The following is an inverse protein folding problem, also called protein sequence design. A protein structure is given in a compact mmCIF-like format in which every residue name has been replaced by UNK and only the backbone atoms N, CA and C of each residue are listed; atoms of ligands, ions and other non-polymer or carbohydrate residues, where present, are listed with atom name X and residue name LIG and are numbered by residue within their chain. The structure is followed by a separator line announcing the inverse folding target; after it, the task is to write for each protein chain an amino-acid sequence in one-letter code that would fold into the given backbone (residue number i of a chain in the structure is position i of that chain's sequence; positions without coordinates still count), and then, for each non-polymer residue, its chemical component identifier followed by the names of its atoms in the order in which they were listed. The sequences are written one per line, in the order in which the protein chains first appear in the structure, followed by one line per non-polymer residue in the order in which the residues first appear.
data_IF_613103041496
#
_entry.id   IF_613103041496
#
_cell.length_a   1.000
_cell.length_b   1.000
_cell.length_c   1.000
_cell.angle_alpha   90.00
_cell.angle_beta   90.00
_cell.angle_gamma   90.00
#
_symmetry.space_group_name_H-M   'P 1'
#
loop_
_entity.id
_entity.type
_entity.pdbx_description
1 polymer ?
#
# COMPACT_ATOMS: atom_id res chain seq x y z
N UNK A 1 3.54 -17.89 -12.17
CA UNK A 1 2.56 -17.49 -11.02
C UNK A 1 2.76 -16.29 -10.68
N UNK A 2 1.25 -15.44 -11.35
CA UNK A 2 0.59 -14.31 -11.22
C UNK A 2 0.84 -14.03 -9.63
N UNK A 3 1.42 -12.80 -9.37
CA UNK A 3 1.33 -11.84 -8.27
C UNK A 3 -0.31 -11.46 -8.14
N UNK A 4 -0.68 -11.74 -6.80
CA UNK A 4 -1.74 -10.90 -6.21
C UNK A 4 -1.67 -9.61 -5.25
N UNK A 5 -1.74 -9.33 -5.86
CA UNK A 5 -1.63 -7.40 -4.98
C UNK A 5 -3.26 -6.94 -4.49
N UNK A 6 -2.62 -6.89 -2.68
CA UNK A 6 -4.30 -6.21 -2.51
C UNK A 6 -3.67 -4.89 -2.43
N UNK A 7 -4.92 -3.97 -2.93
CA UNK A 7 -4.63 -2.63 -2.52
C UNK A 7 -6.06 -2.06 -1.60
N UNK A 8 -5.97 -1.80 0.11
CA UNK A 8 -6.96 -1.67 0.65
C UNK A 8 -7.23 0.31 0.30
N UNK A 9 -8.57 0.69 0.38
CA UNK A 9 -8.75 1.73 -0.18
C UNK A 9 -9.35 2.46 1.09
N UNK A 10 -9.43 3.75 2.11
CA UNK A 10 -9.93 4.11 3.09
C UNK A 10 -10.87 4.88 2.72
N UNK A 11 -11.96 5.16 2.70
CA UNK A 11 -12.78 5.97 2.28
C UNK A 11 -12.78 7.64 2.52
N UNK A 12 -11.94 7.42 3.98
CA UNK A 12 -11.63 8.79 4.44
C UNK A 12 -10.56 9.02 4.29
N UNK A 13 -9.73 8.55 3.43
CA UNK A 13 -8.31 8.98 2.84
C UNK A 13 -8.42 9.23 1.47
N UNK A 14 -9.96 9.36 0.58
CA UNK A 14 -9.68 9.92 -0.40
C UNK A 14 -8.83 11.50 -0.97
N UNK A 15 -8.20 11.35 -1.83
CA UNK A 15 -7.38 13.09 -1.98
C UNK A 15 -7.90 13.14 -3.46
N UNK A 16 -7.25 14.34 -3.96
CA UNK A 16 -7.34 14.72 -5.27
C UNK A 16 -6.27 13.81 -6.09
N UNK A 17 -5.39 12.71 -5.61
CA UNK A 17 -3.96 12.02 -5.61
C UNK A 17 -4.83 10.41 -5.90
N UNK A 18 -6.15 10.80 -5.59
CA UNK A 18 -6.49 9.06 -5.72
C UNK A 18 -6.98 9.24 -7.18
N UNK A 19 -7.42 9.70 -7.70
CA UNK A 19 -8.00 9.43 -8.61
C UNK A 19 -6.93 9.34 -9.79
N UNK A 20 -5.84 9.53 -9.69
CA UNK A 20 -4.26 9.62 -10.26
C UNK A 20 -3.87 7.74 -9.81
N UNK A 21 -3.99 7.66 -8.80
CA UNK A 21 -3.44 6.61 -8.59
C UNK A 21 -4.33 5.76 -8.92
N UNK A 22 -5.38 5.50 -8.98
CA UNK A 22 -7.03 4.29 -9.49
C UNK A 22 -6.32 4.65 -10.93
N UNK A 23 -5.57 5.46 -11.78
CA UNK A 23 -5.73 5.31 -13.37
C UNK A 23 -4.27 4.53 -13.53
N UNK A 24 -3.59 4.44 -12.08
CA UNK A 24 -2.45 3.38 -12.76
C UNK A 24 -2.43 2.21 -12.20
N UNK A 25 -3.60 2.06 -11.40
CA UNK A 25 -4.10 0.53 -11.17
C UNK A 25 -4.75 0.06 -12.52
N UNK A 26 -5.26 0.69 -13.39
CA UNK A 26 -5.75 0.49 -14.75
C UNK A 26 -5.06 0.20 -15.67
N UNK A 27 -3.68 0.49 -15.86
CA UNK A 27 -2.49 0.46 -16.50
C UNK A 27 -2.21 -0.81 -16.04
N UNK A 28 -2.02 -1.14 -15.08
CA UNK A 28 -1.56 -2.22 -14.05
C UNK A 28 -2.50 -3.83 -14.48
N UNK A 29 -3.60 -3.27 -14.66
CA UNK A 29 -5.11 -4.59 -14.29
C UNK A 29 -4.45 -5.02 -16.39
N UNK A 30 -4.10 -3.77 -16.75
CA UNK A 30 -3.59 -3.78 -18.91
C UNK A 30 -2.85 -4.94 -18.76
N UNK A 31 -1.77 -4.51 -17.92
CA UNK A 31 -0.43 -5.21 -18.34
C UNK A 31 -0.87 -6.86 -17.88
N UNK A 32 -1.74 -7.16 -17.28
CA UNK A 32 -1.57 -8.84 -16.87
C UNK A 32 -0.68 -9.21 -16.19
N UNK A 33 0.19 -8.35 -15.81
CA UNK A 33 1.42 -8.65 -15.22
C UNK A 33 1.05 -9.16 -13.45
N UNK A 34 0.34 -8.58 -12.85
CA UNK A 34 0.23 -8.60 -11.53
C UNK A 34 -1.89 -9.25 -11.54
N UNK A 35 -2.13 -9.87 -10.51
CA UNK A 35 -3.85 -10.02 -10.47
C UNK A 35 -3.87 -8.77 -8.96
N UNK A 36 -5.19 -8.05 -10.03
CA UNK A 36 -5.31 -6.89 -8.56
C UNK A 36 -6.46 -7.14 -7.83
N UNK A 37 -6.36 -7.27 -6.71
CA UNK A 37 -7.81 -7.19 -5.50
C UNK A 37 -7.27 -5.55 -4.34
N UNK A 38 -8.58 -5.73 -4.67
CA UNK A 38 -9.06 -4.09 -4.58
C UNK A 38 -10.39 -4.07 -3.67
N UNK A 39 -9.80 -3.16 -2.33
CA UNK A 39 -11.21 -3.07 -1.52
C UNK A 39 -11.39 -2.02 -0.61
N UNK A 40 -12.53 -1.60 -0.91
CA UNK A 40 -12.96 -0.68 -0.26
C UNK A 40 -13.68 -0.65 1.21
N UNK A 41 -13.55 0.25 2.47
CA UNK A 41 -14.08 0.24 3.52
C UNK A 41 -15.73 -0.04 3.06
N UNK A 42 -16.35 1.24 2.77
CA UNK A 42 -17.44 1.75 2.34
C UNK A 42 -17.88 2.28 1.37
N UNK A 43 -18.70 2.24 0.76
CA UNK A 43 -19.02 3.21 -0.74
C UNK A 43 -19.27 4.86 -0.16
N UNK A 44 -18.18 5.66 -1.30
CA UNK A 44 -18.18 6.56 -1.57
C UNK A 44 -17.55 7.28 -3.27
N UNK A 45 -16.68 8.55 -2.59
CA UNK A 45 -16.15 8.98 -3.72
C UNK A 45 -14.80 8.01 -4.44
N UNK A 46 -14.34 6.75 -3.37
CA UNK A 46 -13.21 5.89 -4.12
C UNK A 46 -13.81 5.08 -4.95
N UNK A 47 -14.84 4.74 -3.91
CA UNK A 47 -15.69 3.62 -4.84
C UNK A 47 -16.65 3.87 -6.57
N UNK A 48 -16.79 5.33 -6.43
CA UNK A 48 -17.69 5.76 -7.69
C UNK A 48 -16.18 6.15 -8.51
N UNK A 49 -14.44 6.38 -8.43
CA UNK A 49 -13.65 6.29 -8.92
C UNK A 49 -13.24 5.10 -9.69
N UNK A 50 -13.70 4.19 -8.75
CA UNK A 50 -13.28 2.64 -8.84
C UNK A 50 -14.63 2.56 -10.33
N UNK A 51 -15.40 2.15 -9.97
CA UNK A 51 -16.17 1.75 -10.81
C UNK A 51 -16.77 2.89 -12.21
N UNK A 52 -16.25 4.53 -12.23
CA UNK A 52 -15.67 5.19 -13.40
C UNK A 52 -14.59 4.46 -14.17
N UNK A 53 -13.54 3.99 -13.52
CA UNK A 53 -12.43 3.37 -13.91
C UNK A 53 -12.56 1.60 -14.59
N UNK A 54 -13.43 1.65 -14.29
CA UNK A 54 -14.46 -0.31 -14.47
C UNK A 54 -13.28 -0.92 -14.11
N UNK A 55 -12.94 -0.47 -12.70
CA UNK A 55 -12.13 -1.66 -11.74
C UNK A 55 -13.07 -2.48 -11.02
N UNK A 56 -13.33 -3.85 -10.40
CA UNK A 56 -13.88 -4.16 -9.78
C UNK A 56 -13.25 -4.18 -8.22
N UNK A 57 -14.45 -4.06 -7.60
CA UNK A 57 -13.62 -4.12 -5.83
C UNK A 57 -14.80 -4.63 -5.23
N UNK A 58 -14.63 -4.88 -4.06
CA UNK A 58 -14.78 -5.69 -2.56
C UNK A 58 -15.24 -4.47 -1.75
N UNK A 59 -16.24 -4.74 -1.03
CA UNK A 59 -16.73 -3.87 0.62
C UNK A 59 -15.97 -4.56 1.71
N UNK A 60 -15.14 -4.35 2.07
CA UNK A 60 -14.84 -4.64 3.52
C UNK A 60 -15.28 -3.68 4.47
N UNK A 61 -15.74 -3.87 4.79
CA UNK A 61 -16.56 -3.00 6.69
C UNK A 61 -15.80 -2.77 7.89
N UNK A 62 -15.00 -1.51 7.46
CA UNK A 62 -13.72 -1.35 8.69
C UNK A 62 -14.61 -0.12 9.75
N UNK A 63 -15.40 -0.50 10.70
CA UNK A 63 -16.07 0.04 11.89
C UNK A 63 -15.10 1.17 12.42
N UNK A 64 -15.70 1.94 12.30
CA UNK A 64 -15.16 3.62 12.54
C UNK A 64 -14.88 3.59 13.93
N UNK A 65 -13.72 4.47 14.49
CA UNK A 65 -13.16 4.41 15.51
C UNK A 65 -13.58 4.24 16.91
N UNK A 66 -12.75 3.86 17.71
CA UNK A 66 -12.90 4.26 19.49
C UNK A 66 -13.29 5.98 19.39
N UNK A 67 -13.91 5.86 20.39
CA UNK A 67 -14.84 7.23 20.54
C UNK A 67 -13.80 7.26 21.85
N UNK A 68 -13.32 8.67 22.30
CA UNK A 68 -12.83 9.18 23.41
C UNK A 68 -13.04 9.05 24.34
N UNK A 69 -14.70 8.61 24.71
CA UNK A 69 -15.58 8.34 25.75
C UNK A 69 -15.86 6.76 25.96
N UNK A 70 -15.73 6.24 24.92
CA UNK A 70 -15.89 4.74 24.95
C UNK A 70 -15.11 3.74 26.10
N UNK A 71 -16.54 3.11 26.89
CA UNK A 71 -15.71 2.21 27.36
C UNK A 71 -14.79 1.30 27.43
N UNK A 72 -13.62 0.96 28.34
CA UNK A 72 -12.62 0.24 27.86
C UNK A 72 -12.68 -1.06 27.11
N UNK A 73 -13.77 -1.77 27.59
CA UNK A 73 -14.59 -3.30 26.92
C UNK A 73 -15.15 -2.55 25.71
N UNK A 74 -15.74 -1.84 25.37
CA UNK A 74 -16.33 -1.63 23.91
C UNK A 74 -15.26 -1.65 23.21
N UNK A 75 -14.26 -0.55 23.34
CA UNK A 75 -12.54 -0.31 22.63
C UNK A 75 -12.38 -1.27 22.13
N UNK A 76 -11.96 -2.26 23.34
CA UNK A 76 -11.14 -3.36 22.94
C UNK A 76 -12.01 -4.64 21.87
N UNK A 77 -13.40 -4.74 22.23
CA UNK A 77 -14.63 -5.24 20.99
C UNK A 77 -14.86 -4.56 19.84
N UNK A 78 -14.94 -3.18 19.82
CA UNK A 78 -14.97 -2.75 18.50
C UNK A 78 -13.42 -2.75 17.62
N UNK A 79 -12.24 -2.45 18.82
CA UNK A 79 -11.12 -2.94 18.06
C UNK A 79 -11.15 -4.27 17.23
N UNK A 80 -11.35 -5.59 18.40
CA UNK A 80 -11.55 -6.80 17.76
C UNK A 80 -12.34 -7.07 16.16
N UNK A 81 -13.45 -6.34 16.34
CA UNK A 81 -14.66 -6.53 15.38
C UNK A 81 -14.25 -5.41 14.03
N UNK A 82 -13.11 -4.48 14.30
CA UNK A 82 -13.03 -4.00 13.19
C UNK A 82 -11.82 -4.87 12.61
N UNK A 83 -10.73 -5.81 13.11
CA UNK A 83 -9.76 -6.08 12.58
C UNK A 83 -10.60 -7.39 11.63
N UNK A 84 -11.48 -8.19 12.38
CA UNK A 84 -11.89 -9.45 11.78
C UNK A 84 -12.33 -9.43 10.78
N UNK A 85 -13.11 -8.46 9.95
CA UNK A 85 -12.81 -8.29 8.63
C UNK A 85 -12.13 -8.45 7.43
N UNK A 86 -10.94 -8.07 7.82
CA UNK A 86 -9.68 -8.05 7.53
C UNK A 86 -9.15 -9.43 7.52
N UNK A 87 -9.04 -9.83 8.94
CA UNK A 87 -8.27 -11.29 8.89
C UNK A 87 -9.23 -12.35 8.05
N UNK A 88 -10.13 -12.35 8.21
CA UNK A 88 -11.29 -13.23 7.17
C UNK A 88 -10.92 -13.35 6.04
N UNK A 89 -10.58 -12.10 5.44
CA UNK A 89 -10.51 -11.08 3.68
C UNK A 89 -9.46 -12.33 3.39
N UNK A 90 -8.09 -12.03 4.74
CA UNK A 90 -6.91 -13.01 4.19
C UNK A 90 -6.69 -14.32 4.01
N UNK A 91 -7.87 -14.85 4.66
CA UNK A 91 -7.86 -16.26 4.95
C UNK A 91 -8.80 -16.78 3.59
N UNK A 92 -10.07 -16.07 3.00
CA UNK A 92 -10.44 -16.42 1.77
C UNK A 92 -9.68 -15.94 0.28
N UNK A 93 -8.63 -15.39 0.30
CA UNK A 93 -8.41 -15.22 -0.55
C UNK A 93 -6.75 -14.98 -0.91
N UNK A 94 -5.85 -15.72 -1.61
CA UNK A 94 -5.23 -15.76 -2.26
C UNK A 94 -4.34 -14.35 -2.19
N UNK A 95 -3.60 -14.02 -1.68
CA UNK A 95 -2.85 -12.37 -1.18
C UNK A 95 -1.28 -12.57 -1.26
N UNK A 96 -0.26 -12.36 -1.93
CA UNK A 96 0.78 -12.16 -1.68
C UNK A 96 1.48 -11.34 -1.73
N UNK A 97 1.08 -9.85 -1.77
CA UNK A 97 1.45 -8.76 -1.29
C UNK A 97 0.46 -7.57 -0.49
N UNK A 98 0.70 -6.52 0.22
CA UNK A 98 -0.33 -5.38 0.29
C UNK A 98 0.31 -4.12 0.03
N UNK A 99 -0.57 -3.47 -1.23
CA UNK A 99 0.23 -2.65 -1.41
C UNK A 99 -0.71 -1.00 -0.79
N UNK A 100 -0.49 -0.34 0.17
CA UNK A 100 -1.15 0.52 0.86
C UNK A 100 -1.29 1.98 0.45
N UNK A 101 -2.10 2.27 -0.26
CA UNK A 101 -2.02 3.73 -0.90
C UNK A 101 -1.90 4.87 -0.40
N UNK A 102 -1.94 4.85 1.09
CA UNK A 102 -2.01 5.80 1.89
C UNK A 102 -1.75 5.74 3.33
N UNK A 103 -1.64 6.15 4.17
CA UNK A 103 -0.80 5.89 5.94
C UNK A 103 -2.26 5.43 6.47
N UNK A 104 -3.53 5.67 6.26
CA UNK A 104 -4.59 5.53 7.27
C UNK A 104 -4.90 3.66 6.73
N UNK A 105 -5.09 3.58 5.24
CA UNK A 105 -4.81 2.30 5.06
C UNK A 105 -3.57 1.37 5.32
N UNK A 106 -2.83 1.76 5.76
CA UNK A 106 -1.77 0.98 6.74
C UNK A 106 -1.95 0.71 7.76
N UNK A 107 -2.94 1.46 8.37
CA UNK A 107 -2.89 1.61 9.81
C UNK A 107 -4.09 0.49 9.93
N UNK A 108 -4.96 0.40 9.12
CA UNK A 108 -6.02 -0.45 9.12
C UNK A 108 -5.49 -1.69 8.59
N UNK A 109 -4.80 -2.29 7.62
CA UNK A 109 -4.27 -3.16 6.90
C UNK A 109 -2.89 -4.14 7.36
N UNK A 110 -2.04 -3.02 7.66
CA UNK A 110 -0.52 -3.40 8.06
C UNK A 110 -0.55 -4.61 9.06
N UNK A 111 -0.84 -4.21 10.19
CA UNK A 111 -1.15 -5.21 11.13
C UNK A 111 -1.55 -6.85 10.58
N UNK A 112 -2.93 -7.09 10.23
CA UNK A 112 -3.59 -7.76 9.58
C UNK A 112 -2.36 -8.60 9.04
N UNK A 113 -1.76 -7.71 7.50
CA UNK A 113 -0.96 -8.18 6.84
C UNK A 113 0.51 -8.78 7.68
N UNK A 114 0.90 -7.83 8.60
CA UNK A 114 1.89 -9.05 9.18
C UNK A 114 1.97 -10.14 9.78
N UNK A 115 0.06 -9.94 10.39
CA UNK A 115 0.08 -11.54 11.25
C UNK A 115 0.16 -12.39 9.81
N UNK A 116 -0.52 -12.54 9.29
CA UNK A 116 -0.56 -13.19 7.77
C UNK A 116 1.12 -13.50 7.29
N UNK A 117 1.70 -12.57 7.18
CA UNK A 117 3.18 -12.82 7.39
C UNK A 117 3.30 -12.46 5.29
N UNK A 118 2.50 -11.51 5.36
CA UNK A 118 2.22 -10.76 3.55
C UNK A 118 3.08 -9.81 3.98
N UNK A 119 4.11 -9.46 2.89
CA UNK A 119 4.81 -8.06 2.95
C UNK A 119 3.75 -6.93 2.86
N UNK A 120 4.01 -5.74 3.22
CA UNK A 120 3.60 -5.19 2.28
C UNK A 120 4.42 -3.41 1.87
N UNK A 121 4.24 -2.88 1.22
CA UNK A 121 4.56 -1.24 0.92
C UNK A 121 2.99 -0.20 0.77
N UNK A 122 3.91 0.91 1.26
CA UNK A 122 2.74 1.90 1.60
C UNK A 122 3.23 3.11 0.56
N UNK A 123 2.70 3.53 0.53
CA UNK A 123 2.48 4.90 -0.35
C UNK A 123 2.02 6.12 0.82
N UNK A 124 2.89 7.37 0.81
CA UNK A 124 2.56 8.69 1.33
C UNK A 124 2.09 9.57 0.05
N UNK A 125 1.13 9.91 0.17
CA UNK A 125 0.58 11.24 -0.77
C UNK A 125 1.17 12.54 0.03
N UNK A 126 0.94 12.68 0.96
CA UNK A 126 0.68 13.92 1.40
C UNK A 126 2.21 13.77 2.75
N UNK A 127 2.61 15.27 3.16
CA UNK A 127 3.96 15.23 4.25
C UNK A 127 3.04 15.07 6.00
N UNK A 128 2.26 14.19 5.95
CA UNK A 128 1.75 14.01 7.20
C UNK A 128 2.46 13.95 8.16
N UNK A 129 2.20 14.01 9.14
CA UNK A 129 3.32 14.14 10.75
C UNK A 129 2.72 12.74 11.26
N UNK A 130 3.34 12.21 11.23
CA UNK A 130 3.90 10.60 11.46
C UNK A 130 3.78 10.46 13.20
N UNK A 131 2.56 10.06 13.33
CA UNK A 131 1.98 9.86 14.67
C UNK A 131 3.43 8.03 15.32
N UNK A 132 3.76 8.58 16.42
CA UNK A 132 4.29 7.26 17.23
C UNK A 132 3.51 5.64 16.73
N UNK A 133 2.45 5.57 16.29
CA UNK A 133 1.84 4.28 16.10
C UNK A 133 1.90 3.92 14.52
N UNK A 134 1.81 5.28 13.18
CA UNK A 134 2.33 4.78 11.89
C UNK A 134 3.60 4.68 12.18
N UNK A 135 4.78 5.33 12.78
CA UNK A 135 5.65 5.12 12.57
C UNK A 135 6.28 3.49 13.16
N UNK A 136 5.12 2.65 13.99
CA UNK A 136 5.61 1.30 14.30
C UNK A 136 5.68 0.68 12.59
N UNK A 137 4.34 1.09 12.39
CA UNK A 137 3.66 0.28 11.15
C UNK A 137 4.47 0.63 10.31
N UNK A 138 4.89 1.89 10.00
CA UNK A 138 6.27 2.19 8.57
C UNK A 138 7.47 1.36 9.18
N UNK A 139 7.63 0.37 10.10
CA UNK A 139 8.96 -0.26 10.84
C UNK A 139 8.70 -1.00 9.97
N UNK A 140 7.43 -2.07 9.71
CA UNK A 140 7.16 -3.16 8.93
C UNK A 140 7.03 -3.49 7.66
N UNK A 141 6.48 -1.77 7.75
CA UNK A 141 6.84 -1.74 6.07
C UNK A 141 8.09 -2.06 5.07
N UNK A 142 7.84 -2.70 4.41
CA UNK A 142 9.29 -2.81 3.11
C UNK A 142 9.67 -1.93 2.47
N UNK A 143 8.80 -1.15 2.11
CA UNK A 143 8.82 -0.24 1.29
C UNK A 143 8.12 1.00 1.24
N UNK A 144 8.36 2.24 1.12
CA UNK A 144 7.77 3.56 1.46
C UNK A 144 7.67 4.25 0.11
N UNK A 145 6.94 4.44 -0.92
CA UNK A 145 6.58 5.26 -2.21
C UNK A 145 6.07 6.68 -1.45
N UNK A 146 6.89 7.64 -1.89
CA UNK A 146 6.23 9.02 -1.88
C UNK A 146 6.07 10.20 -3.28
N UNK A 147 4.83 10.49 -3.20
CA UNK A 147 4.53 11.10 -4.44
C UNK A 147 5.72 12.40 -4.71
N UNK A 148 6.55 12.83 -4.16
CA UNK A 148 7.11 13.89 -4.15
C UNK A 148 8.47 13.81 -2.95
N UNK A 149 9.22 14.96 -3.75
CA UNK A 149 10.79 14.60 -3.33
C UNK A 149 10.59 15.82 -1.45
N UNK A 150 9.75 16.05 -1.63
CA UNK A 150 9.51 16.87 -0.36
C UNK A 150 8.57 16.21 0.78
N UNK A 151 7.75 15.22 0.05
CA UNK A 151 7.42 13.79 1.19
C UNK A 151 8.55 13.29 1.64
N UNK A 152 9.57 12.35 0.77
CA UNK A 152 10.69 12.22 0.85
C UNK A 152 12.07 12.59 1.79
N UNK A 153 12.03 14.28 1.87
CA UNK A 153 12.53 14.53 2.81
C UNK A 153 12.41 15.02 4.10
N UNK A 154 11.16 14.70 4.21
CA UNK A 154 9.78 15.15 5.25
C UNK A 154 9.81 13.44 6.02
N UNK A 155 10.34 12.46 5.80
CA UNK A 155 10.13 11.02 6.23
C UNK A 155 11.86 10.86 7.03
N UNK A 156 11.38 10.29 8.50
CA UNK A 156 12.23 10.34 9.81
C UNK A 156 13.54 9.38 8.82
N UNK A 157 14.82 9.59 9.23
CA UNK A 157 15.96 8.91 8.88
C UNK A 157 16.28 7.68 8.85
N UNK A 158 15.76 7.40 9.70
CA UNK A 158 15.39 5.74 10.06
C UNK A 158 14.63 4.95 8.46
N UNK A 159 13.80 5.65 8.03
CA UNK A 159 13.20 5.40 6.46
C UNK A 159 13.61 5.42 5.74
N UNK A 160 14.71 6.51 5.72
CA UNK A 160 15.61 7.22 4.29
C UNK A 160 15.51 5.96 3.22
N UNK A 161 16.39 4.95 3.66
CA UNK A 161 17.03 3.66 2.79
C UNK A 161 15.80 3.30 2.14
N UNK A 162 14.43 2.87 2.68
CA UNK A 162 13.33 2.26 1.96
C UNK A 162 12.59 3.12 1.30
N UNK A 163 12.69 4.66 1.78
CA UNK A 163 11.91 5.28 0.96
C UNK A 163 12.35 6.24 -0.22
N UNK A 164 11.38 5.54 -1.02
CA UNK A 164 11.56 5.88 -2.79
C UNK A 164 10.84 6.27 -3.25
N UNK A 165 10.64 7.34 -4.06
CA UNK A 165 9.77 8.44 -5.12
C UNK A 165 9.05 7.49 -6.18
N UNK A 166 7.73 7.89 -5.94
CA UNK A 166 6.78 7.27 -7.08
C UNK A 166 7.43 7.78 -8.54
N UNK A 167 7.11 7.11 -9.34
CA UNK A 167 7.99 6.99 -10.91
C UNK A 167 7.73 8.71 -11.62
N UNK A 168 6.19 9.41 -11.00
CA UNK A 168 6.43 10.47 -11.27
C UNK A 168 6.75 11.44 -10.96
N UNK A 169 7.27 11.40 -9.52
CA UNK A 169 8.01 12.33 -8.65
C UNK A 169 10.16 12.47 -9.67
N UNK A 170 9.98 10.77 -10.02
CA UNK A 170 11.02 10.42 -10.94
C UNK A 170 11.36 11.10 -11.78
N UNK A 171 12.61 12.28 -11.90
CA UNK A 171 11.82 13.18 -13.27
C UNK A 171 12.41 12.34 -14.72
N UNK A 172 11.36 11.94 -15.02
CA UNK A 172 10.98 11.18 -15.91
C UNK A 172 10.62 11.89 -17.31
N UNK A 173 11.46 12.43 -17.82
CA UNK A 173 11.55 13.72 -19.08
C UNK A 173 10.14 13.65 -19.80
N UNK A 174 9.47 14.93 -19.58
CA UNK A 174 8.47 15.30 -19.93
C UNK A 174 7.84 15.25 -21.61
N UNK A 175 9.24 14.81 -22.25
CA UNK A 175 9.03 14.55 -23.56
C UNK A 175 8.79 13.20 -24.35
N UNK A 176 8.38 12.15 -23.36
CA UNK A 176 8.30 10.81 -23.57
C UNK A 176 6.66 10.61 -23.73
N UNK A 177 6.32 9.97 -24.75
CA UNK A 177 5.25 9.61 -25.52
C UNK A 177 4.70 8.86 -24.14
N UNK A 178 2.85 9.85 -24.51
CA UNK A 178 1.99 8.52 -22.94
C UNK A 178 2.00 7.41 -22.87
N UNK A 179 2.46 6.36 -24.00
CA UNK A 179 3.02 4.90 -24.08
C UNK A 179 3.65 4.33 -23.39
N UNK A 180 4.85 5.58 -23.39
CA UNK A 180 6.29 4.95 -23.12
C UNK A 180 6.13 5.41 -21.94
N UNK A 181 5.55 6.37 -21.07
CA UNK A 181 5.37 6.67 -19.92
C UNK A 181 4.39 5.64 -19.19
N UNK A 182 3.39 5.33 -19.69
CA UNK A 182 2.69 4.09 -18.67
C UNK A 182 3.50 3.05 -18.68
N UNK A 183 4.18 2.43 -20.01
CA UNK A 183 4.88 1.21 -19.69
C UNK A 183 6.19 1.70 -18.55
N UNK A 184 6.64 2.61 -18.45
CA UNK A 184 8.23 2.74 -17.51
C UNK A 184 7.41 2.93 -15.74
N UNK A 185 5.71 3.21 -15.64
CA UNK A 185 5.17 3.29 -14.58
C UNK A 185 4.51 1.76 -14.35
N UNK A 186 4.46 0.87 -15.31
CA UNK A 186 4.04 -0.73 -15.08
C UNK A 186 5.44 -1.10 -14.55
N UNK A 187 6.42 -1.27 -15.52
CA UNK A 187 7.61 -1.90 -14.79
C UNK A 187 7.75 -1.85 -13.91
N UNK A 188 8.16 0.06 -13.30
CA UNK A 188 8.70 0.29 -12.03
C UNK A 188 7.57 -0.60 -11.04
N UNK A 189 6.45 -0.45 -11.00
CA UNK A 189 5.68 -1.26 -10.37
C UNK A 189 5.75 -2.60 -10.20
N UNK A 190 6.23 -3.49 -11.13
CA UNK A 190 6.32 -4.89 -11.14
C UNK A 190 7.90 -5.31 -10.54
N UNK A 191 8.44 -4.32 -10.80
CA UNK A 191 9.78 -4.49 -9.88
C UNK A 191 9.95 -3.97 -8.71
N UNK A 192 9.23 -3.23 -8.38
CA UNK A 192 8.94 -2.82 -7.38
C UNK A 192 8.61 -4.51 -6.02
N UNK A 193 7.46 -4.76 -6.91
CA UNK A 193 6.56 -5.73 -6.29
C UNK A 193 7.92 -7.36 -5.98
N UNK A 194 8.43 -7.40 -7.51
CA UNK A 194 9.12 -8.74 -7.56
C UNK A 194 10.40 -8.67 -6.57
N UNK A 195 10.74 -7.65 -6.54
CA UNK A 195 11.87 -7.27 -5.60
C UNK A 195 12.12 -7.93 -4.01
N UNK A 196 10.69 -7.80 -3.61
CA UNK A 196 10.18 -8.37 -2.22
C UNK A 196 10.47 -9.82 -2.07
N UNK A 197 10.63 -10.66 -3.24
CA UNK A 197 10.55 -11.90 -3.24
C UNK A 197 11.64 -12.47 -3.88
N UNK A 198 12.84 -11.27 -3.84
CA UNK A 198 14.35 -11.81 -4.28
C UNK A 198 15.40 -12.50 -3.45
N UNK A 199 15.30 -13.91 -2.80
CA UNK A 199 16.42 -13.93 -1.80
C UNK A 199 17.05 -13.39 -1.68
N UNK A 200 17.59 -12.97 -0.45
CA UNK A 200 18.68 -12.22 -0.03
C UNK A 200 20.06 -13.40 -1.07
N UNK A 201 20.98 -12.88 -1.87
CA UNK A 201 22.24 -14.26 -1.86
C UNK A 201 22.91 -14.04 -0.52
N UNK A 202 22.55 -15.30 0.03
CA UNK A 202 23.21 -16.12 1.03
C UNK A 202 24.94 -15.88 1.26
N UNK A 203 25.19 -16.44 -0.15
CA UNK A 203 26.53 -16.54 -0.32
C UNK A 203 27.25 -14.91 0.15
N UNK A 204 26.49 -14.31 -0.32
CA UNK A 204 27.58 -12.49 -0.09
C UNK A 204 27.47 -12.52 1.67
N UNK A 205 26.64 -13.56 2.64
CA UNK A 205 26.35 -12.97 3.97
C UNK A 205 27.66 -13.77 4.95
N UNK A 206 27.55 -15.16 3.60
CA UNK A 206 28.69 -15.94 4.83
C UNK A 206 30.09 -15.39 4.52
N UNK A 207 30.18 -14.73 3.63
CA UNK A 207 32.02 -14.20 3.33
C UNK A 207 32.02 -13.44 4.86
N UNK A 208 31.38 -13.11 5.57
CA UNK A 208 31.93 -12.53 6.62
C UNK A 208 31.83 -13.74 7.70
N UNK A 209 31.64 -14.81 7.61
CA UNK A 209 31.74 -15.39 8.94
C UNK A 209 32.86 -16.33 8.22
N UNK A 210 33.75 -16.41 6.90
CA UNK A 210 35.39 -16.91 6.76
C UNK A 210 36.56 -16.23 6.49
N UNK A 211 36.75 -15.00 7.99
CA UNK A 211 37.41 -14.31 8.18
C UNK A 211 38.18 -14.63 9.80
#
# INVERSE_FOLDING_TARGET
MRLTVLYPFMEKSFSESTPAFIEKLVWLQKSRAIDLLITVDQPGKTADALKKAKLSYEEVAFLSPIGLYDFYLVVLYKLIRSALPSFFYFNSHKIDLVHCPDLLSLLCWGNTAKMNRIPFITSLQSAEKISHYSSLMLTDSKKIICCSEDIRSKIPERFSSRALLAPEAQNISENLNPESCRKNVVDFWIQQYASLFVKPNLNKITGILNK
#
